data_IF_368025565146
#
_entry.id   IF_368025565146
#
_cell.length_a   1.000
_cell.length_b   1.000
_cell.length_c   1.000
_cell.angle_alpha   90.00
_cell.angle_beta   90.00
_cell.angle_gamma   90.00
#
_symmetry.space_group_name_H-M   'P 1'
#
loop_
_entity.id
_entity.type
_entity.pdbx_description
1 polymer ?
#
# COMPACT_ATOMS: atom_id res chain seq x y z
N UNK A 1 -32.03 46.87 -30.99
CA UNK A 1 -30.96 47.19 -30.50
C UNK A 1 -29.82 45.73 -30.78
N UNK A 2 -28.72 45.70 -31.42
CA UNK A 2 -28.06 44.30 -31.98
C UNK A 2 -27.21 44.08 -30.38
N UNK A 3 -27.80 42.90 -29.89
CA UNK A 3 -27.42 41.90 -28.52
C UNK A 3 -26.49 41.30 -28.77
N UNK A 4 -26.41 41.03 -29.98
CA UNK A 4 -25.14 39.67 -30.26
C UNK A 4 -23.32 40.16 -29.61
N UNK A 5 -22.93 41.27 -29.95
CA UNK A 5 -21.55 41.65 -28.93
C UNK A 5 -21.96 41.21 -27.65
N UNK A 6 -23.18 41.19 -26.64
CA UNK A 6 -22.93 40.90 -25.22
C UNK A 6 -23.22 39.21 -24.88
N UNK A 7 -24.22 38.78 -26.17
CA UNK A 7 -24.58 37.71 -25.93
C UNK A 7 -22.97 36.58 -26.60
N UNK A 8 -22.08 37.31 -27.51
CA UNK A 8 -21.02 36.48 -27.51
C UNK A 8 -19.74 37.07 -26.44
N UNK A 9 -19.78 37.94 -25.63
CA UNK A 9 -18.90 38.39 -24.79
C UNK A 9 -19.21 37.20 -23.16
N UNK A 10 -20.62 37.22 -23.36
CA UNK A 10 -20.57 36.46 -22.02
C UNK A 10 -20.57 34.63 -22.53
N UNK A 11 -20.93 34.14 -23.69
CA UNK A 11 -20.58 32.77 -23.61
C UNK A 11 -19.20 32.80 -24.08
N UNK A 12 -17.91 33.72 -24.44
CA UNK A 12 -17.08 33.16 -24.68
C UNK A 12 -16.18 33.53 -23.17
N UNK A 13 -16.38 34.98 -21.99
CA UNK A 13 -16.02 34.43 -21.27
C UNK A 13 -16.23 33.27 -19.61
N UNK A 14 -17.81 32.87 -20.01
CA UNK A 14 -18.08 31.27 -19.63
C UNK A 14 -17.00 30.21 -19.72
N UNK A 15 -16.79 29.99 -21.41
CA UNK A 15 -15.66 29.02 -21.80
C UNK A 15 -14.52 29.46 -21.28
N UNK A 16 -14.19 30.43 -21.70
CA UNK A 16 -12.58 30.72 -21.38
C UNK A 16 -12.80 30.94 -19.78
N UNK A 17 -13.74 30.99 -18.56
CA UNK A 17 -13.45 30.63 -17.19
C UNK A 17 -13.37 29.22 -16.91
N UNK A 18 -14.43 28.29 -17.33
CA UNK A 18 -14.42 26.80 -17.86
C UNK A 18 -13.14 26.04 -18.21
N UNK A 19 -12.21 26.90 -19.18
CA UNK A 19 -11.19 25.70 -19.94
C UNK A 19 -10.13 26.63 -19.10
N UNK A 20 -10.27 27.77 -18.45
CA UNK A 20 -9.20 28.17 -17.38
C UNK A 20 -8.90 27.31 -16.21
N UNK A 21 -10.21 27.27 -15.56
CA UNK A 21 -10.38 26.05 -14.39
C UNK A 21 -10.05 24.75 -14.36
N UNK A 22 -10.66 24.47 -15.99
CA UNK A 22 -10.38 23.13 -15.77
C UNK A 22 -9.24 22.23 -16.44
N UNK A 23 -8.72 22.93 -17.79
CA UNK A 23 -7.74 23.08 -18.31
C UNK A 23 -5.93 23.28 -17.63
N UNK A 24 -6.17 24.52 -17.91
CA UNK A 24 -5.23 25.75 -17.67
C UNK A 24 -4.43 25.31 -16.01
N UNK A 25 -5.50 25.67 -15.40
CA UNK A 25 -4.86 25.08 -13.92
C UNK A 25 -4.28 23.49 -13.74
N UNK A 26 -5.30 22.37 -14.31
CA UNK A 26 -4.47 21.05 -13.96
C UNK A 26 -3.30 20.87 -14.61
N UNK A 27 -3.00 21.66 -15.97
CA UNK A 27 -1.69 21.38 -16.85
C UNK A 27 -0.54 22.38 -16.16
N UNK A 28 -1.59 23.16 -15.54
CA UNK A 28 0.18 24.33 -14.73
C UNK A 28 0.91 23.18 -13.48
N UNK A 29 -0.29 22.38 -12.99
CA UNK A 29 -0.39 22.01 -11.73
C UNK A 29 0.46 20.64 -11.63
N UNK A 30 0.20 19.76 -12.64
CA UNK A 30 0.57 18.38 -12.98
C UNK A 30 1.22 17.88 -14.37
N UNK A 31 0.76 19.08 -15.39
CA UNK A 31 1.19 18.77 -16.73
C UNK A 31 2.70 18.19 -17.12
N UNK A 32 3.79 19.29 -15.96
CA UNK A 32 4.96 19.25 -16.29
C UNK A 32 5.67 17.85 -15.20
N UNK A 33 4.79 17.39 -14.77
CA UNK A 33 5.30 15.49 -13.77
C UNK A 33 5.86 15.03 -14.80
N UNK A 34 7.02 14.96 -14.46
CA UNK A 34 7.87 13.38 -15.12
C UNK A 34 8.28 12.16 -14.47
N UNK A 35 8.42 11.32 -15.14
CA UNK A 35 8.99 10.25 -14.18
C UNK A 35 10.36 10.38 -13.02
N UNK A 36 10.49 10.56 -12.24
CA UNK A 36 11.82 10.57 -11.46
C UNK A 36 12.65 9.27 -11.63
N UNK A 37 14.06 9.92 -12.17
CA UNK A 37 15.16 9.16 -12.54
C UNK A 37 15.95 9.01 -11.05
N UNK A 38 16.39 7.62 -10.82
CA UNK A 38 17.29 6.90 -9.45
C UNK A 38 18.62 7.48 -9.88
N UNK A 39 19.50 8.43 -8.91
CA UNK A 39 21.12 8.24 -8.89
C UNK A 39 21.80 7.30 -9.25
N UNK A 40 21.27 6.13 -8.12
CA UNK A 40 21.89 4.88 -8.47
C UNK A 40 21.84 3.89 -9.15
N UNK A 41 20.67 3.53 -9.91
CA UNK A 41 20.49 2.35 -10.46
C UNK A 41 19.75 2.98 -12.47
N UNK A 42 19.63 4.55 -12.60
CA UNK A 42 19.24 5.03 -13.72
C UNK A 42 17.87 4.13 -14.13
N UNK A 43 17.24 4.11 -13.37
CA UNK A 43 15.88 3.29 -12.92
C UNK A 43 14.80 4.74 -12.74
N UNK A 44 13.78 4.41 -13.52
CA UNK A 44 12.16 5.45 -13.51
C UNK A 44 11.36 5.26 -12.52
N UNK A 45 10.94 5.74 -11.71
CA UNK A 45 9.71 5.72 -10.83
C UNK A 45 8.31 6.95 -11.31
N UNK A 46 7.44 6.69 -11.24
CA UNK A 46 6.80 5.05 -11.31
C UNK A 46 7.15 4.34 -12.25
N UNK A 47 7.48 2.71 -12.06
CA UNK A 47 7.54 1.96 -13.15
C UNK A 47 6.02 1.87 -14.26
N UNK A 48 6.74 1.35 -15.65
CA UNK A 48 5.32 0.76 -16.16
C UNK A 48 4.51 -0.25 -15.88
N UNK A 49 4.06 -0.61 -15.58
CA UNK A 49 2.87 -1.63 -15.30
C UNK A 49 3.12 -2.53 -16.35
N UNK A 50 4.02 -4.17 -15.58
CA UNK A 50 3.81 -4.94 -16.38
C UNK A 50 2.35 -5.75 -17.43
N UNK A 51 2.83 -6.07 -18.09
CA UNK A 51 1.48 -6.53 -18.68
C UNK A 51 0.31 -7.49 -17.91
N UNK A 52 0.81 -8.38 -17.52
CA UNK A 52 -0.23 -8.97 -16.44
C UNK A 52 -0.38 -8.10 -15.31
N UNK A 53 -0.04 -7.06 -14.78
CA UNK A 53 -0.32 -6.55 -13.97
C UNK A 53 -2.05 -5.40 -14.31
N UNK A 54 -1.05 -5.12 -16.04
CA UNK A 54 -2.54 -4.44 -16.55
C UNK A 54 -3.72 -5.08 -16.61
N UNK A 55 -3.40 -6.51 -16.99
CA UNK A 55 -5.26 -7.07 -16.93
C UNK A 55 -5.41 -7.44 -15.05
N UNK A 56 -3.96 -7.62 -14.64
CA UNK A 56 -4.68 -7.30 -13.16
C UNK A 56 -5.92 -6.35 -12.80
N UNK A 57 -5.06 -5.19 -12.88
CA UNK A 57 -5.79 -3.77 -13.05
C UNK A 57 -7.47 -3.69 -13.31
N UNK A 58 -7.48 -4.38 -14.34
CA UNK A 58 -8.50 -4.94 -14.86
C UNK A 58 -9.63 -5.61 -14.37
N UNK A 59 -9.11 -6.43 -13.56
CA UNK A 59 -9.37 -7.84 -12.83
C UNK A 59 -10.30 -6.66 -11.37
N UNK A 60 -9.42 -5.96 -10.74
CA UNK A 60 -9.36 -5.24 -9.79
C UNK A 60 -10.77 -4.83 -9.98
N UNK A 61 -10.67 -4.20 -11.19
CA UNK A 61 -12.30 -2.72 -11.83
C UNK A 61 -13.25 -3.14 -11.62
N UNK A 62 -13.16 -4.57 -12.30
CA UNK A 62 -14.40 -5.87 -12.53
C UNK A 62 -14.87 -6.22 -10.83
N UNK A 63 -14.09 -6.40 -10.24
CA UNK A 63 -14.35 -7.20 -8.72
C UNK A 63 -14.13 -5.98 -7.41
N UNK A 64 -14.68 -4.45 -8.38
CA UNK A 64 -15.21 -3.49 -7.06
C UNK A 64 -14.09 -3.34 -6.03
N UNK A 65 -12.72 -3.79 -5.97
CA UNK A 65 -12.01 -3.80 -5.05
C UNK A 65 -11.66 -2.36 -4.62
N UNK A 66 -12.26 -1.38 -5.60
CA UNK A 66 -11.97 0.27 -4.70
C UNK A 66 -12.71 0.92 -4.43
N UNK A 67 -14.36 0.02 -4.12
CA UNK A 67 -15.42 0.49 -3.41
C UNK A 67 -14.54 -0.04 -1.84
N UNK A 68 -13.73 -0.81 -1.32
CA UNK A 68 -13.50 -1.03 0.12
C UNK A 68 -11.87 -0.44 0.20
N UNK A 69 -11.07 -0.62 -0.71
CA UNK A 69 -9.87 -0.22 -0.60
C UNK A 69 -9.09 0.70 -1.27
N UNK A 70 -8.51 1.55 -0.84
CA UNK A 70 -8.18 3.02 -0.86
C UNK A 70 -6.55 2.68 -1.98
N UNK A 71 -6.28 3.32 -2.92
CA UNK A 71 -5.19 3.18 -3.41
C UNK A 71 -3.87 5.02 -3.04
N UNK A 72 -4.05 4.99 -1.64
CA UNK A 72 -3.59 6.83 -1.94
C UNK A 72 -3.51 6.37 0.16
N UNK A 73 -2.22 6.32 0.18
CA UNK A 73 -1.36 6.35 1.27
C UNK A 73 -1.39 8.44 1.99
N UNK A 74 -2.44 8.51 3.43
CA UNK A 74 -2.28 9.93 3.53
C UNK A 74 -1.09 10.22 4.41
N UNK A 75 -1.09 11.85 4.05
CA UNK A 75 -0.15 12.25 4.51
C UNK A 75 0.04 12.53 6.23
N UNK A 76 1.46 12.20 6.60
CA UNK A 76 1.54 12.40 8.14
C UNK A 76 0.51 12.90 9.15
N UNK A 77 0.26 12.68 9.74
CA UNK A 77 -0.98 13.80 10.77
C UNK A 77 -2.18 13.79 10.18
N UNK A 78 -2.52 13.03 9.13
CA UNK A 78 -3.63 13.09 8.59
C UNK A 78 -4.57 11.52 8.47
N UNK A 79 -4.77 11.02 10.00
CA UNK A 79 -4.76 9.86 10.00
C UNK A 79 -3.67 9.08 10.49
N UNK A 80 -3.48 7.46 10.42
CA UNK A 80 -2.72 6.81 11.25
C UNK A 80 -2.25 5.45 9.97
N UNK A 81 -1.99 6.13 8.53
CA UNK A 81 -1.76 4.81 7.92
C UNK A 81 -0.33 4.59 7.77
N UNK A 82 0.40 5.20 8.04
CA UNK A 82 1.78 4.74 8.16
C UNK A 82 2.07 4.20 9.49
N UNK A 83 1.35 4.47 10.25
CA UNK A 83 1.45 3.70 11.70
C UNK A 83 0.66 2.16 11.50
N UNK A 84 -0.92 2.04 10.60
CA UNK A 84 -0.73 0.44 10.29
C UNK A 84 -0.49 0.16 9.43
N UNK A 85 1.08 0.49 9.06
CA UNK A 85 2.06 0.30 8.17
C UNK A 85 1.52 -0.13 6.87
N UNK A 86 0.84 0.41 6.17
CA UNK A 86 -0.02 0.95 4.50
C UNK A 86 0.70 1.39 3.96
N UNK A 87 2.12 1.98 4.06
CA UNK A 87 3.27 2.33 3.32
C UNK A 87 3.80 2.98 4.20
N UNK A 88 5.09 3.53 3.46
CA UNK A 88 6.37 3.82 4.50
C UNK A 88 6.37 5.63 3.97
N UNK A 89 5.97 5.87 3.25
CA UNK A 89 5.66 7.46 2.78
C UNK A 89 4.16 7.65 2.08
N UNK A 90 3.97 9.02 2.14
CA UNK A 90 2.14 9.48 1.51
C UNK A 90 2.32 9.26 0.01
N UNK A 91 1.59 9.19 -0.45
CA UNK A 91 1.16 9.25 -2.10
C UNK A 91 1.47 10.46 -2.40
N UNK A 92 1.84 10.30 -3.49
CA UNK A 92 1.99 11.91 -4.31
C UNK A 92 1.60 12.15 -5.57
N UNK A 93 1.33 12.91 -5.91
CA UNK A 93 0.60 12.98 -7.72
C UNK A 93 1.23 12.00 -8.78
N UNK A 94 2.76 12.11 -8.65
CA UNK A 94 3.86 11.80 -9.05
C UNK A 94 3.71 10.43 -9.15
N UNK A 95 3.21 9.58 -8.09
CA UNK A 95 2.87 7.86 -8.24
C UNK A 95 2.24 7.77 -9.22
N UNK A 96 0.91 8.37 -9.93
CA UNK A 96 -0.01 7.86 -10.88
C UNK A 96 0.87 8.49 -12.17
N UNK A 97 1.24 9.00 -12.75
CA UNK A 97 1.61 10.21 -13.75
C UNK A 97 1.94 8.76 -15.24
N UNK A 98 1.85 7.74 -14.80
CA UNK A 98 1.97 6.26 -15.96
C UNK A 98 0.39 5.52 -15.30
N UNK A 99 -0.68 5.61 -15.33
CA UNK A 99 -1.65 5.53 -15.00
C UNK A 99 -2.97 6.19 -15.68
N UNK A 100 -3.19 5.57 -16.56
CA UNK A 100 -4.61 6.38 -17.71
C UNK A 100 -5.97 6.49 -16.73
N UNK A 101 -6.37 5.56 -15.58
CA UNK A 101 -7.04 5.84 -14.46
C UNK A 101 -6.54 5.62 -13.31
N UNK A 102 -6.56 6.01 -12.29
CA UNK A 102 -6.56 6.46 -11.21
C UNK A 102 -7.97 5.96 -10.25
N UNK A 103 -7.27 4.96 -9.46
CA UNK A 103 -8.31 4.24 -8.00
C UNK A 103 -7.73 4.61 -6.86
N UNK A 104 -7.63 5.64 -6.31
CA UNK A 104 -7.70 6.56 -5.15
C UNK A 104 -8.75 5.94 -4.20
N UNK A 105 -9.70 5.52 -4.45
CA UNK A 105 -11.06 5.01 -3.56
C UNK A 105 -11.43 5.95 -3.06
N UNK A 106 -12.41 5.94 -2.23
CA UNK A 106 -13.59 6.66 -0.85
C UNK A 106 -13.71 6.21 -0.01
N UNK A 107 -13.57 5.01 0.55
CA UNK A 107 -13.78 4.24 1.74
C UNK A 107 -12.74 3.24 1.57
N UNK A 108 -12.71 3.25 3.39
CA UNK A 108 -11.43 2.44 3.98
C UNK A 108 -12.25 1.31 4.81
N UNK A 109 -12.94 0.16 3.96
CA UNK A 109 -13.82 -0.84 4.89
C UNK A 109 -12.47 -1.82 4.87
N UNK A 110 -11.14 -2.03 3.62
CA UNK A 110 -9.98 -3.18 4.28
C UNK A 110 -9.33 -1.63 4.13
N UNK A 111 -8.00 -2.05 4.29
CA UNK A 111 -6.88 -1.80 4.19
C UNK A 111 -6.44 -1.18 3.22
N UNK A 112 -5.25 0.11 3.01
CA UNK A 112 -5.40 0.62 1.65
C UNK A 112 -3.77 -0.51 1.21
N UNK A 113 -4.18 -0.23 -0.16
CA UNK A 113 -3.61 -0.82 -1.09
C UNK A 113 -2.56 -0.62 -1.79
N UNK A 114 -1.89 0.39 -1.87
CA UNK A 114 -1.02 1.17 -2.60
C UNK A 114 -0.02 0.65 -2.55
N UNK A 115 0.69 0.40 -1.42
CA UNK A 115 1.77 -0.28 -1.04
C UNK A 115 1.78 -1.92 -0.66
N UNK A 116 0.95 -2.39 -1.21
CA UNK A 116 1.01 -3.94 -0.55
C UNK A 116 2.15 -4.89 -1.09
N UNK A 117 2.21 -4.81 -2.17
CA UNK A 117 3.40 -4.82 -2.83
C UNK A 117 4.66 -5.00 -2.45
N UNK A 118 5.09 -4.19 -1.80
CA UNK A 118 5.78 -3.80 -0.66
C UNK A 118 5.66 -5.21 0.81
N UNK A 119 4.85 -4.92 0.97
CA UNK A 119 5.05 -5.87 2.11
C UNK A 119 4.53 -7.29 2.17
N UNK A 120 4.05 -7.76 0.86
CA UNK A 120 3.96 -9.20 0.89
C UNK A 120 4.63 -9.47 -0.90
N UNK A 121 6.14 -8.86 -0.58
CA UNK A 121 7.07 -9.46 -1.55
C UNK A 121 7.43 -11.15 -1.84
N UNK A 122 7.75 -11.44 -2.78
CA UNK A 122 8.19 -13.16 -3.01
C UNK A 122 6.90 -14.17 -3.53
N UNK A 123 7.52 -15.51 -2.91
CA UNK A 123 6.52 -16.45 -2.82
C UNK A 123 5.30 -16.47 -1.71
N UNK A 124 6.01 -16.08 -0.77
CA UNK A 124 5.12 -15.92 0.27
C UNK A 124 3.87 -15.01 0.40
N UNK A 125 4.29 -14.21 -0.28
CA UNK A 125 3.13 -12.98 -0.67
C UNK A 125 1.95 -13.15 -1.77
N UNK A 126 3.16 -14.21 -2.61
CA UNK A 126 1.87 -14.62 -3.40
C UNK A 126 0.80 -15.31 -3.04
N UNK A 127 1.51 -16.93 -2.02
CA UNK A 127 0.30 -18.13 -1.70
C UNK A 127 -0.17 -17.17 -1.13
N UNK A 128 0.15 -15.78 0.25
CA UNK A 128 -1.39 -15.22 1.03
C UNK A 128 -2.06 -14.52 0.13
N UNK A 129 -1.52 -14.03 -0.84
CA UNK A 129 -2.88 -13.34 -1.72
C UNK A 129 -3.67 -14.21 -2.65
N UNK A 130 -3.42 -15.16 -2.63
CA UNK A 130 -4.26 -16.54 -3.49
C UNK A 130 -4.82 -16.75 -2.26
N UNK A 131 -4.31 -17.66 -0.96
CA UNK A 131 -5.49 -17.35 0.02
C UNK A 131 -6.06 -16.61 0.60
N UNK A 132 -5.69 -15.39 0.71
CA UNK A 132 -6.61 -14.19 1.07
C UNK A 132 -7.74 -13.97 0.04
N UNK A 133 -7.54 -14.28 -1.46
CA UNK A 133 -8.97 -13.68 -2.44
C UNK A 133 -9.46 -15.18 -2.24
N UNK A 134 -9.32 -16.12 -2.40
CA UNK A 134 -10.23 -17.50 -2.13
C UNK A 134 -11.24 -17.34 -1.34
N UNK A 135 -10.81 -17.36 0.43
CA UNK A 135 -11.44 -16.46 1.14
C UNK A 135 -11.00 -16.07 1.98
N UNK A 136 -11.43 -14.71 2.96
CA UNK A 136 -10.55 -13.51 3.09
C UNK A 136 -10.34 -14.15 4.58
N UNK A 137 -11.40 -14.54 5.34
CA UNK A 137 -11.34 -14.86 6.80
C UNK A 137 -10.37 -16.16 7.03
N UNK A 138 -9.74 -17.07 5.86
CA UNK A 138 -9.17 -17.63 5.83
C UNK A 138 -7.48 -17.27 6.41
N UNK A 139 -6.89 -16.06 6.23
CA UNK A 139 -5.82 -15.18 6.22
C UNK A 139 -6.07 -13.60 7.87
N UNK A 140 -7.28 -13.44 7.64
CA UNK A 140 -7.91 -12.48 8.49
C UNK A 140 -8.97 -12.85 9.18
N UNK A 141 -9.17 -13.59 10.04
CA UNK A 141 -9.87 -13.55 11.06
C UNK A 141 -10.80 -12.42 10.87
N UNK A 142 -12.36 -12.55 10.99
CA UNK A 142 -13.11 -12.07 10.70
C UNK A 142 -13.19 -10.62 9.48
N UNK A 143 -12.38 -11.29 8.52
CA UNK A 143 -12.49 -10.21 7.63
C UNK A 143 -14.08 -9.97 7.15
N UNK A 144 -14.69 -9.03 6.54
CA UNK A 144 -15.62 -8.79 5.82
C UNK A 144 -15.92 -8.65 4.08
N UNK A 145 -14.74 -9.13 4.01
CA UNK A 145 -13.76 -8.63 2.28
C UNK A 145 -15.03 -9.74 1.51
N UNK A 146 -15.53 -10.13 0.71
CA UNK A 146 -16.09 -11.02 -0.06
C UNK A 146 -15.29 -11.97 -0.65
N UNK A 147 -15.62 -13.37 -0.42
CA UNK A 147 -14.35 -14.60 -1.25
C UNK A 147 -14.78 -14.23 -3.02
N UNK A 148 -13.46 -14.29 -3.21
CA UNK A 148 -13.28 -14.56 -4.84
C UNK A 148 -12.63 -16.01 -5.24
N UNK A 149 -13.54 -16.96 -4.32
CA UNK A 149 -13.26 -18.04 -4.56
C UNK A 149 -13.78 -19.04 -6.23
N UNK A 150 -14.51 -18.47 -7.06
CA UNK A 150 -14.91 -18.13 -8.46
C UNK A 150 -13.75 -17.90 -9.35
N UNK A 151 -12.23 -17.11 -8.62
CA UNK A 151 -11.15 -16.88 -9.16
C UNK A 151 -10.33 -18.43 -9.87
N UNK A 152 -10.62 -19.34 -9.00
CA UNK A 152 -9.75 -20.73 -8.75
C UNK A 152 -11.08 -21.64 -9.48
N UNK A 153 -10.35 -22.32 -9.73
CA UNK A 153 -10.61 -23.51 -10.77
C UNK A 153 -10.40 -24.87 -9.52
N UNK A 154 -11.22 -25.68 -9.41
CA UNK A 154 -11.14 -27.19 -8.73
C UNK A 154 -11.32 -28.14 -9.89
N UNK A 155 -10.01 -28.85 -10.21
CA UNK A 155 -10.39 -29.68 -11.25
C UNK A 155 -9.63 -31.13 -11.12
N UNK A 156 -9.74 -32.35 -11.64
CA UNK A 156 -9.12 -33.10 -11.67
C UNK A 156 -7.62 -33.48 -12.08
N UNK A 157 -6.51 -33.69 -11.69
CA UNK A 157 -5.29 -33.75 -12.30
C UNK A 157 -4.95 -34.65 -13.84
N UNK A 158 -4.61 -34.04 -14.34
CA UNK A 158 -4.62 -34.68 -15.89
C UNK A 158 -3.04 -35.09 -16.28
N UNK A 159 -2.48 -35.85 -15.88
CA UNK A 159 -0.96 -35.78 -15.73
C UNK A 159 -0.35 -36.11 -14.51
N UNK A 160 0.34 -35.02 -14.47
CA UNK A 160 1.06 -34.39 -13.61
C UNK A 160 0.67 -32.67 -12.75
N UNK A 161 0.68 -32.55 -11.44
CA UNK A 161 -0.59 -31.43 -10.75
C UNK A 161 0.22 -30.24 -11.27
N UNK A 162 -0.42 -29.15 -11.65
CA UNK A 162 0.00 -28.08 -12.20
C UNK A 162 1.34 -27.54 -11.13
N UNK A 163 2.30 -26.42 -10.87
CA UNK A 163 3.54 -25.70 -10.52
C UNK A 163 2.19 -24.49 -10.11
N UNK A 164 1.15 -24.36 -10.78
CA UNK A 164 0.57 -23.08 -9.95
C UNK A 164 -0.65 -23.59 -9.03
N UNK A 165 -0.99 -25.49 -8.93
CA UNK A 165 -1.44 -25.30 -7.94
C UNK A 165 -1.13 -24.91 -6.02
N UNK A 166 -2.39 -24.44 -5.78
CA UNK A 166 -2.28 -24.20 -4.20
C UNK A 166 -3.34 -24.70 -3.16
N UNK A 167 -3.38 -26.06 -3.29
CA UNK A 167 -3.95 -27.08 -2.38
C UNK A 167 -3.04 -27.02 -1.13
N UNK A 168 -1.88 -26.62 -1.60
CA UNK A 168 -0.67 -26.86 -0.56
C UNK A 168 -0.76 -25.32 0.63
N UNK A 169 -1.44 -24.71 0.62
CA UNK A 169 -1.63 -23.77 1.04
C UNK A 169 -3.06 -23.54 1.73
N UNK A 170 -3.38 -24.62 2.18
CA UNK A 170 -4.39 -25.00 3.24
C UNK A 170 -4.53 -26.31 3.83
N UNK A 171 -5.04 -26.20 5.37
CA UNK A 171 -4.47 -27.11 6.33
C UNK A 171 -5.96 -28.04 6.03
N UNK A 172 -5.78 -29.44 6.05
CA UNK A 172 -6.48 -30.48 6.15
C UNK A 172 -7.93 -30.44 6.47
N UNK A 173 -8.36 -29.50 7.19
CA UNK A 173 -9.33 -29.05 7.95
C UNK A 173 -10.20 -28.11 7.08
N UNK A 174 -9.20 -27.07 6.66
CA UNK A 174 -9.79 -26.27 5.14
C UNK A 174 -10.58 -27.41 4.28
N UNK A 175 -9.38 -28.10 3.90
CA UNK A 175 -9.52 -28.54 2.63
C UNK A 175 -10.51 -29.08 2.34
N UNK A 176 -11.11 -29.68 3.54
CA UNK A 176 -12.51 -30.62 3.82
C UNK A 176 -13.78 -29.87 4.06
N UNK A 177 -13.47 -27.97 4.93
CA UNK A 177 -14.47 -27.45 5.04
C UNK A 177 -14.99 -26.81 3.59
N UNK A 178 -13.70 -26.78 2.49
CA UNK A 178 -14.31 -26.03 1.16
C UNK A 178 -14.52 -26.83 0.24
N UNK A 179 -14.51 -28.53 0.35
CA UNK A 179 -14.80 -29.28 -0.26
C UNK A 179 -13.47 -29.66 -1.25
N UNK A 180 -12.57 -29.01 -1.36
CA UNK A 180 -11.08 -29.47 -2.24
C UNK A 180 -10.29 -30.50 -1.70
N UNK A 181 -10.73 -31.64 -0.85
CA UNK A 181 -10.00 -33.23 -0.45
C UNK A 181 -9.53 -34.23 -1.18
N UNK A 182 -10.25 -34.04 -2.33
CA UNK A 182 -10.85 -35.24 -3.16
C UNK A 182 -9.32 -35.82 -3.56
N UNK A 183 -9.61 -36.85 -3.57
CA UNK A 183 -8.07 -37.34 -4.64
C UNK A 183 -7.68 -37.44 -5.83
N UNK A 184 -6.89 -36.91 -6.54
CA UNK A 184 -6.67 -36.86 -7.86
C UNK A 184 -7.21 -35.42 -8.32
N UNK A 185 -7.39 -34.80 -7.57
CA UNK A 185 -7.83 -32.83 -7.85
C UNK A 185 -7.13 -32.06 -7.29
N UNK A 186 -6.41 -31.00 -7.81
CA UNK A 186 -6.30 -29.66 -7.85
C UNK A 186 -7.28 -28.42 -7.98
N UNK A 187 -6.60 -27.08 -6.90
CA UNK A 187 -7.11 -26.37 -6.67
C UNK A 187 -6.15 -25.18 -7.68
N UNK A 188 -6.15 -24.48 -9.15
CA UNK A 188 -5.52 -23.60 -9.12
C UNK A 188 -6.17 -22.29 -9.87
N UNK A 189 -5.56 -21.14 -9.55
CA UNK A 189 -5.67 -19.90 -9.79
C UNK A 189 -5.92 -19.60 -11.66
N UNK A 190 -7.06 -18.94 -11.71
CA UNK A 190 -7.21 -18.80 -13.20
C UNK A 190 -6.50 -17.58 -13.55
N UNK A 191 -6.31 -17.33 -14.98
CA UNK A 191 -5.29 -16.50 -15.33
C UNK A 191 -5.69 -14.80 -14.81
N UNK A 192 -7.23 -14.61 -14.15
CA UNK A 192 -7.68 -13.51 -13.84
C UNK A 192 -7.60 -13.64 -12.16
N UNK A 193 -6.72 -14.77 -11.56
CA UNK A 193 -6.29 -14.97 -10.26
C UNK A 193 -4.93 -13.97 -10.32
N UNK A 194 -4.61 -14.84 -11.19
CA UNK A 194 -3.08 -14.68 -11.07
C UNK A 194 -3.13 -13.08 -11.69
N UNK A 195 -3.06 -12.24 -13.02
CA UNK A 195 -3.23 -10.99 -13.07
C UNK A 195 -3.75 -10.42 -12.19
N UNK A 196 -4.94 -10.45 -11.06
CA UNK A 196 -4.91 -9.60 -9.88
C UNK A 196 -3.80 -9.53 -9.17
N UNK A 197 -3.06 -11.15 -8.81
CA UNK A 197 -2.28 -10.91 -7.59
C UNK A 197 -1.33 -10.45 -7.91
N UNK A 198 -0.39 -10.59 -9.64
CA UNK A 198 0.27 -9.35 -10.52
C UNK A 198 0.14 -7.88 -10.24
N UNK A 199 -1.12 -7.62 -10.12
CA UNK A 199 -1.25 -6.02 -9.89
C UNK A 199 -1.19 -5.83 -8.46
N UNK A 200 -1.71 -6.55 -7.98
CA UNK A 200 -1.73 -6.17 -6.23
C UNK A 200 -0.21 -6.05 -5.77
N UNK A 201 0.77 -6.98 -6.45
CA UNK A 201 2.26 -6.85 -6.34
C UNK A 201 2.87 -6.10 -6.77
N UNK A 202 2.54 -5.41 -7.41
CA UNK A 202 2.93 -4.36 -8.61
C UNK A 202 2.73 -3.11 -7.66
N UNK A 203 1.72 -2.75 -6.88
CA UNK A 203 1.60 -1.85 -6.49
C UNK A 203 2.83 -1.58 -4.91
N UNK A 204 3.79 -1.18 -5.49
CA UNK A 204 4.69 -0.79 -4.47
C UNK A 204 5.82 0.57 -4.71
N UNK A 205 5.92 1.69 -4.05
CA UNK A 205 5.95 2.81 -3.90
C UNK A 205 6.54 2.85 -3.03
N UNK A 206 7.65 1.87 -2.11
CA UNK A 206 8.81 1.97 -1.48
C UNK A 206 9.73 2.38 -2.23
N UNK A 207 10.33 1.58 -2.85
CA UNK A 207 11.70 1.93 -3.67
C UNK A 207 12.70 2.93 -3.97
N UNK A 208 11.75 3.84 -3.80
CA UNK A 208 12.09 5.64 -4.21
C UNK A 208 11.25 6.55 -3.23
N UNK A 209 12.21 7.40 -3.10
CA UNK A 209 11.50 9.31 -2.53
C UNK A 209 11.61 9.80 -2.95
N UNK A 210 10.44 10.57 -3.53
CA UNK A 210 10.52 11.67 -4.12
C UNK A 210 11.30 12.98 -3.35
N UNK A 211 11.85 14.35 -4.23
CA UNK A 211 12.37 15.56 -3.10
C UNK A 211 11.29 15.85 -3.38
N UNK A 212 9.96 16.71 -3.33
CA UNK A 212 9.09 17.02 -2.88
C UNK A 212 8.14 16.13 -1.69
N UNK A 213 8.87 14.89 -1.38
CA UNK A 213 8.42 14.20 -0.13
C UNK A 213 9.00 14.55 0.80
N UNK A 214 10.20 14.56 0.94
CA UNK A 214 11.10 15.11 1.90
C UNK A 214 11.28 16.95 2.32
N UNK A 215 10.23 17.34 1.40
CA UNK A 215 9.86 18.95 1.59
C UNK A 215 8.86 19.23 2.47
N UNK A 216 8.15 18.14 2.90
CA UNK A 216 6.57 18.30 3.71
C UNK A 216 6.89 17.33 5.11
N UNK A 217 8.15 17.27 5.91
CA UNK A 217 8.09 16.83 7.07
C UNK A 217 7.10 17.26 7.95
N UNK A 218 6.13 16.15 8.48
CA UNK A 218 5.21 16.34 9.75
C UNK A 218 6.10 16.41 10.95
N UNK A 219 6.19 17.66 11.54
CA UNK A 219 6.22 17.58 12.63
C UNK A 219 4.78 17.66 13.91
N UNK A 220 4.78 16.16 14.73
CA UNK A 220 3.60 16.22 15.48
C UNK A 220 3.39 16.95 16.46
N UNK A 221 2.34 17.24 16.76
CA UNK A 221 2.15 18.51 17.36
C UNK A 221 2.54 18.06 19.19
N UNK A 222 3.56 19.01 20.01
CA UNK A 222 3.51 17.90 21.30
C UNK A 222 2.37 17.49 21.84
N UNK A 223 2.42 16.69 22.60
CA UNK A 223 1.29 16.15 23.60
C UNK A 223 0.76 17.03 24.19
N UNK A 224 -0.09 17.19 24.46
CA UNK A 224 -1.00 17.87 25.19
C UNK A 224 -0.59 17.68 26.31
N UNK A 225 0.16 18.62 27.32
CA UNK A 225 -0.17 17.75 28.58
C UNK A 225 -1.53 17.81 29.57
N UNK A 226 -1.63 16.54 29.80
CA UNK A 226 -2.78 16.19 30.40
C UNK A 226 -2.76 17.51 31.83
N UNK A 227 -3.71 18.08 32.00
CA UNK A 227 -3.42 19.24 33.51
C UNK A 227 -4.33 18.49 34.12
N UNK A 228 -3.29 17.44 34.95
CA UNK A 228 -3.61 16.47 36.22
C UNK A 228 -2.41 15.41 36.98
N UNK A 229 -2.06 15.04 36.47
CA UNK A 229 -1.06 14.00 36.78
C UNK A 229 -0.14 15.02 38.04
N UNK A 230 -0.67 14.67 38.74
CA UNK A 230 0.19 14.99 40.30
C UNK A 230 1.90 14.86 40.33
N UNK A 231 2.43 15.74 40.63
CA UNK A 231 4.18 15.44 40.81
C UNK A 231 4.44 14.08 41.20
N UNK A 232 5.37 13.49 40.79
CA UNK A 232 5.95 12.61 41.85
C UNK A 232 6.30 12.67 42.93
N UNK A 233 6.45 12.48 44.14
CA UNK A 233 7.18 12.67 45.64
C UNK A 233 8.71 12.65 45.26
N UNK A 234 9.12 13.73 45.96
CA UNK A 234 10.63 13.50 46.02
C UNK A 234 10.94 12.78 47.14
N UNK A 235 11.87 11.84 46.65
CA UNK A 235 12.49 10.86 47.71
C UNK A 235 13.66 11.21 48.22
N UNK A 236 13.64 11.41 49.42
CA UNK A 236 14.66 11.67 50.49
C UNK A 236 16.10 11.05 50.08
N UNK A 237 17.31 12.05 50.25
CA UNK A 237 18.51 11.58 49.88
C UNK A 237 19.31 10.22 50.87
N UNK A 238 19.37 9.06 50.25
CA UNK A 238 20.17 7.86 51.31
C UNK A 238 21.77 8.36 51.07
N UNK A 239 22.36 7.92 52.13
CA UNK A 239 23.57 8.70 52.92
C UNK A 239 24.67 8.04 52.08
N UNK A 240 25.96 8.72 52.39
CA UNK A 240 27.23 8.48 51.56
C UNK A 240 28.28 7.85 52.14
N UNK A 241 28.30 6.64 51.89
CA UNK A 241 29.75 5.63 52.49
C UNK A 241 30.65 5.61 51.32
N UNK A 242 31.85 6.34 52.37
CA UNK A 242 33.47 6.49 52.06
C UNK A 242 34.11 5.47 50.97
N UNK A 243 34.71 6.35 50.08
CA UNK A 243 35.59 5.21 49.40
C UNK A 243 37.20 5.61 50.02
N UNK A 244 38.17 4.36 50.46
CA UNK A 244 38.79 4.95 50.70
C UNK A 244 39.81 4.03 49.74
N UNK A 245 41.14 4.80 49.59
CA UNK A 245 41.84 5.52 48.54
C UNK A 245 43.23 4.74 48.74
N UNK A 246 44.14 3.99 47.70
CA UNK A 246 45.04 3.22 47.23
C UNK A 246 45.17 2.48 46.68
N UNK A 247 45.81 2.97 45.29
CA UNK A 247 47.04 2.89 44.80
C UNK A 247 48.13 1.81 44.48
N UNK A 248 48.60 1.86 42.86
CA UNK A 248 50.30 0.69 42.79
C UNK A 248 49.05 -0.11 41.32
N UNK A 249 49.25 -0.16 40.11
CA UNK A 249 51.04 -0.01 39.04
C UNK A 249 51.35 -1.30 39.27
N UNK A 250 51.46 -1.53 37.50
CA UNK A 250 51.79 -1.84 36.23
C UNK A 250 52.55 -3.52 36.43
N UNK A 251 52.75 -4.25 35.58
CA UNK A 251 53.03 -5.46 34.80
C UNK A 251 53.08 -7.14 35.22
N UNK A 252 52.65 -8.03 34.64
CA UNK A 252 53.15 -7.98 33.18
C UNK A 252 53.01 -9.78 33.25
N UNK A 253 52.64 -10.01 31.82
CA UNK A 253 53.30 -11.70 30.94
C UNK A 253 52.25 -12.88 31.88
N UNK A 254 52.07 -13.46 30.34
CA UNK A 254 52.30 -15.13 30.50
C UNK A 254 51.70 -16.06 31.37
N UNK A 255 50.72 -16.28 30.81
CA UNK A 255 50.61 -17.86 29.92
C UNK A 255 49.49 -18.20 30.16
#
# INVERSE_FOLDING_TARGET
>A
MNRAPILFLGIFVTLAFSWTGIVLTNQISFGKLTPYVSEDEGKTWPQQLPGSAARGKDVYREMGCVYCHTQQVRRPGYGVDIERNWGERQSVARDYIREQRVYLGTMRTGPDLRNVGARYAGQGGIDWHYKHLYDPVLTSPGSIMQPYAFLFDYRPVVGQPSDKAIDRLFTPEEKRKYGIDKPGYELVPSQRAEDLVHYLLSLNDTPYTYPEEARRVYVAPPPEKKEGEAKPAEAAPAAEVKADAQTGEQKEEQK
#
